data_IF_634827781382
#
_entry.id   IF_634827781382
#
_cell.length_a   1.000
_cell.length_b   1.000
_cell.length_c   1.000
_cell.angle_alpha   90.00
_cell.angle_beta   90.00
_cell.angle_gamma   90.00
#
_symmetry.space_group_name_H-M   'P 1'
#
loop_
_entity.id
_entity.type
_entity.pdbx_description
1 polymer ?
#
# COMPACT_ATOMS: atom_id res chain seq x y z
N UNK A 1 27.70 20.58 11.68
CA UNK A 1 25.94 20.25 11.76
C UNK A 1 25.36 20.97 10.63
N UNK A 2 25.42 19.95 9.83
CA UNK A 2 25.52 19.83 8.15
C UNK A 2 23.78 19.75 8.30
N UNK A 3 23.09 21.48 7.96
CA UNK A 3 22.00 21.21 7.67
C UNK A 3 21.82 21.39 6.14
N UNK A 4 22.31 20.09 5.62
CA UNK A 4 21.06 19.38 4.15
C UNK A 4 19.60 19.27 4.85
N UNK A 5 19.26 20.21 3.99
CA UNK A 5 18.07 20.46 3.95
C UNK A 5 17.62 19.07 2.94
N UNK A 6 17.38 18.01 3.66
CA UNK A 6 16.69 16.77 2.84
C UNK A 6 15.53 16.88 2.39
N UNK A 7 15.06 17.74 1.82
CA UNK A 7 13.77 17.50 1.54
C UNK A 7 13.50 15.75 0.89
N UNK A 8 11.80 14.77 2.23
CA UNK A 8 12.39 13.47 1.70
C UNK A 8 12.32 12.59 0.60
N UNK A 9 11.99 13.47 -0.72
CA UNK A 9 11.59 13.42 -2.16
C UNK A 9 11.80 14.24 -3.40
N UNK A 10 12.74 13.86 -4.47
CA UNK A 10 13.10 14.58 -5.37
C UNK A 10 12.41 15.15 -6.12
N UNK A 11 10.86 15.52 -5.67
CA UNK A 11 9.50 16.05 -6.11
C UNK A 11 8.35 15.55 -5.02
N UNK A 12 7.27 16.40 -4.97
CA UNK A 12 5.78 16.42 -4.41
C UNK A 12 4.95 16.92 -5.20
N UNK A 13 4.16 15.72 -5.25
CA UNK A 13 2.56 16.44 -5.95
C UNK A 13 1.69 16.10 -5.14
N UNK A 14 0.94 17.05 -4.83
CA UNK A 14 -0.29 17.66 -3.52
C UNK A 14 0.50 17.90 -2.46
N UNK A 15 -0.50 17.99 -1.20
CA UNK A 15 -0.32 18.59 -0.08
C UNK A 15 -0.02 18.18 1.17
N UNK A 16 1.07 17.67 0.90
CA UNK A 16 1.08 16.09 1.88
C UNK A 16 1.75 16.68 3.02
N UNK A 17 1.79 16.65 4.07
CA UNK A 17 3.31 17.15 5.30
C UNK A 17 4.39 16.41 5.24
N UNK A 18 5.39 17.80 5.29
CA UNK A 18 6.89 17.51 4.94
C UNK A 18 7.39 16.08 6.20
N UNK A 19 6.74 16.41 7.26
CA UNK A 19 7.56 16.14 8.53
C UNK A 19 7.00 14.61 8.74
N UNK A 20 6.24 13.41 8.18
CA UNK A 20 6.31 12.64 8.63
C UNK A 20 6.91 11.85 7.38
N UNK A 21 7.64 11.93 6.34
CA UNK A 21 8.46 11.33 5.11
C UNK A 21 9.74 11.20 5.82
N UNK A 22 10.47 10.45 5.23
CA UNK A 22 11.79 9.66 5.47
C UNK A 22 12.25 9.52 4.16
N UNK A 23 13.59 9.65 3.83
CA UNK A 23 13.84 8.55 2.58
C UNK A 23 14.15 7.40 3.25
N UNK A 24 13.97 6.49 2.56
CA UNK A 24 14.55 4.89 2.75
C UNK A 24 14.44 4.33 1.24
N UNK A 25 13.97 2.73 1.45
CA UNK A 25 13.66 1.55 0.44
C UNK A 25 12.52 0.99 0.90
N UNK A 26 11.40 1.56 1.05
CA UNK A 26 10.24 0.73 1.38
C UNK A 26 9.12 2.20 0.43
N UNK A 27 8.66 0.97 -0.81
CA UNK A 27 7.66 1.88 -1.80
C UNK A 27 6.20 1.67 -1.30
N UNK A 28 5.26 2.95 -1.16
CA UNK A 28 3.89 2.12 -0.54
C UNK A 28 3.01 3.19 -1.19
N UNK A 29 2.22 1.93 -1.72
CA UNK A 29 0.74 2.42 -2.48
C UNK A 29 -0.76 2.38 -1.58
N UNK A 30 -1.34 3.00 -2.17
CA UNK A 30 -2.47 3.09 -1.21
C UNK A 30 -3.72 3.65 -2.26
N UNK A 31 -5.13 3.76 -2.09
CA UNK A 31 -6.16 4.53 -2.46
C UNK A 31 -6.43 5.27 -1.70
N UNK A 32 -6.10 5.32 -0.35
CA UNK A 32 -6.80 6.25 0.61
C UNK A 32 -5.75 7.00 0.88
N UNK A 33 -5.67 8.02 0.78
CA UNK A 33 -4.59 9.37 0.81
C UNK A 33 -4.87 9.73 2.38
N UNK A 34 -5.42 9.25 3.45
CA UNK A 34 -5.41 9.28 4.61
C UNK A 34 -4.55 8.50 5.48
N UNK A 35 -5.35 7.16 5.08
CA UNK A 35 -4.05 5.81 5.49
C UNK A 35 -3.15 5.81 5.01
N UNK A 36 -2.25 6.43 3.83
CA UNK A 36 -1.16 6.37 3.12
C UNK A 36 -0.40 7.39 3.79
N UNK A 37 -1.09 8.31 4.70
CA UNK A 37 0.26 9.17 6.14
C UNK A 37 0.18 8.32 7.12
N UNK A 38 -1.00 8.03 7.54
CA UNK A 38 -0.47 7.07 8.84
C UNK A 38 0.35 5.63 8.43
N UNK A 39 0.30 5.08 7.11
CA UNK A 39 1.24 4.10 7.06
C UNK A 39 2.82 4.62 6.73
N UNK A 40 2.73 5.54 6.03
CA UNK A 40 4.37 6.28 5.99
C UNK A 40 4.45 6.99 7.38
N UNK A 41 3.96 7.30 8.32
CA UNK A 41 4.18 7.69 9.50
C UNK A 41 4.35 6.55 10.23
N UNK A 42 4.03 5.53 10.36
CA UNK A 42 3.90 4.47 10.69
C UNK A 42 5.07 4.02 10.67
N UNK A 43 5.39 3.76 9.49
CA UNK A 43 7.27 3.23 8.65
C UNK A 43 8.28 4.30 9.43
N UNK A 44 8.05 5.37 9.17
CA UNK A 44 9.38 6.51 9.52
C UNK A 44 9.67 6.65 11.14
N UNK A 45 8.68 6.25 11.89
CA UNK A 45 8.75 6.31 13.60
C UNK A 45 9.46 5.39 13.80
N UNK A 46 9.04 3.91 13.06
CA UNK A 46 9.81 2.51 12.91
C UNK A 46 11.32 2.26 12.86
N UNK A 47 11.66 3.48 12.38
CA UNK A 47 12.89 3.51 11.52
C UNK A 47 12.95 3.20 10.11
N UNK A 48 11.93 3.17 9.71
CA UNK A 48 11.96 2.74 7.95
C UNK A 48 11.84 4.03 7.16
N UNK A 49 11.77 4.13 5.79
CA UNK A 49 11.94 5.18 5.59
C UNK A 49 11.48 4.58 3.62
N UNK A 50 10.86 5.54 3.49
CA UNK A 50 10.03 5.43 2.06
C UNK A 50 10.91 5.43 0.63
N UNK A 51 10.67 4.75 -0.28
CA UNK A 51 11.35 5.25 -1.53
C UNK A 51 10.94 6.19 -2.54
N UNK A 52 9.61 6.10 -2.73
CA UNK A 52 8.66 6.87 -3.55
C UNK A 52 7.09 6.24 -2.58
N UNK A 53 6.14 7.04 -2.65
CA UNK A 53 4.81 6.73 -2.18
C UNK A 53 3.66 6.91 -3.35
N UNK A 54 2.75 6.47 -3.24
CA UNK A 54 1.82 6.67 -4.69
C UNK A 54 0.08 6.74 -3.71
N UNK A 55 -0.59 7.27 -4.28
CA UNK A 55 -2.16 7.72 -4.14
C UNK A 55 -2.66 7.28 -4.84
N UNK A 56 -3.35 5.88 -5.08
CA UNK A 56 -3.83 5.52 -6.01
C UNK A 56 -5.04 6.15 -6.35
N UNK A 57 -5.86 7.01 -5.57
CA UNK A 57 -7.52 7.30 -5.67
C UNK A 57 -8.55 6.24 -4.99
N UNK A 58 -9.69 7.08 -4.33
CA UNK A 58 -10.32 5.73 -3.77
C UNK A 58 -11.77 5.90 -5.55
N UNK A 59 -11.52 6.80 -6.27
CA UNK A 59 -12.44 6.76 -7.43
C UNK A 59 -12.37 5.35 -7.93
N UNK A 60 -14.04 5.22 -8.73
CA UNK A 60 -13.62 3.79 -9.84
C UNK A 60 -12.80 3.56 -10.71
N UNK A 61 -12.05 4.91 -11.50
CA UNK A 61 -11.35 4.45 -12.64
C UNK A 61 -10.41 5.56 -12.34
N UNK A 62 -9.39 5.09 -11.74
CA UNK A 62 -8.06 5.80 -11.48
C UNK A 62 -6.88 6.11 -12.91
N UNK A 63 -6.00 7.34 -13.02
CA UNK A 63 -5.33 6.87 -13.87
C UNK A 63 -4.01 6.07 -13.46
N UNK A 64 -4.15 5.21 -12.28
CA UNK A 64 -3.22 4.19 -12.21
C UNK A 64 -4.20 3.06 -11.14
N UNK A 65 -3.16 1.90 -11.56
CA UNK A 65 -3.72 1.10 -10.79
C UNK A 65 -2.80 0.07 -10.17
N UNK A 66 -2.94 -1.19 -8.58
CA UNK A 66 -1.59 -1.50 -7.94
C UNK A 66 -0.93 -1.81 -9.33
N UNK A 67 -1.44 -2.51 -10.14
CA UNK A 67 -0.51 -3.31 -10.75
C UNK A 67 0.83 -2.44 -11.48
N UNK A 68 0.23 -1.67 -11.73
CA UNK A 68 0.48 -0.39 -12.78
C UNK A 68 2.06 0.25 -11.90
N UNK A 69 1.39 0.74 -10.54
CA UNK A 69 2.42 0.97 -9.66
C UNK A 69 3.52 0.21 -9.09
N UNK A 70 2.86 -1.35 -8.95
CA UNK A 70 4.12 -2.20 -8.59
C UNK A 70 5.28 -2.52 -9.73
N UNK A 71 4.74 -2.20 -11.18
CA UNK A 71 5.95 -2.56 -12.32
C UNK A 71 6.53 -1.07 -11.94
N UNK A 72 6.24 -0.06 -11.58
CA UNK A 72 6.95 1.24 -11.19
C UNK A 72 8.12 0.13 -9.70
N UNK A 73 7.69 0.26 -9.31
CA UNK A 73 8.39 -0.32 -7.72
C UNK A 73 9.51 -1.36 -8.37
N UNK A 74 8.96 -1.98 -9.46
CA UNK A 74 9.83 -3.58 -9.91
C UNK A 74 10.83 -2.88 -10.49
N UNK A 75 10.80 -1.73 -10.96
CA UNK A 75 12.17 -1.26 -11.83
C UNK A 75 12.75 0.00 -10.91
N UNK A 76 12.12 0.27 -9.85
CA UNK A 76 12.83 1.41 -8.65
C UNK A 76 13.97 0.64 -8.14
N UNK A 77 15.34 0.56 -8.22
CA UNK A 77 16.17 0.07 -7.47
C UNK A 77 16.33 0.69 -6.26
N UNK A 78 15.83 1.56 -5.96
CA UNK A 78 15.84 1.99 -4.45
C UNK A 78 14.83 1.34 -3.67
N UNK A 79 13.37 0.75 -4.30
CA UNK A 79 12.29 -0.14 -4.07
C UNK A 79 12.80 -1.48 -3.33
N UNK A 80 13.19 -1.62 -1.58
CA UNK A 80 13.57 -3.36 -1.55
C UNK A 80 12.01 -3.66 -0.96
N UNK A 81 11.31 -2.72 -0.55
CA UNK A 81 9.84 -4.35 -0.07
C UNK A 81 8.82 -2.73 -0.53
N UNK A 82 7.54 -3.45 -0.76
CA UNK A 82 6.15 -2.94 -1.28
C UNK A 82 5.59 -3.07 0.19
N UNK A 83 5.13 -1.69 0.98
CA UNK A 83 3.90 -1.50 1.46
C UNK A 83 1.96 -1.53 0.62
N UNK A 84 2.01 -2.20 0.46
CA UNK A 84 0.43 -1.92 -0.26
C UNK A 84 -1.01 -2.10 0.87
N UNK A 85 -1.58 -0.99 0.62
CA UNK A 85 -3.06 -0.59 1.38
C UNK A 85 -4.10 -0.46 0.34
N UNK A 86 -5.15 -1.84 0.59
CA UNK A 86 -5.73 -1.72 -0.17
C UNK A 86 -7.41 -1.45 1.38
N UNK A 87 -8.47 -1.53 0.44
CA UNK A 87 -9.70 -1.69 0.94
C UNK A 87 -10.82 -2.51 0.28
N UNK A 88 -11.67 -3.09 1.23
CA UNK A 88 -13.17 -3.64 0.36
C UNK A 88 -13.73 -2.67 -0.83
N UNK A 89 -14.39 -3.90 -1.51
CA UNK A 89 -15.20 -3.68 -2.60
C UNK A 89 -13.85 -4.04 -4.15
N UNK A 90 -14.40 -4.18 -5.54
CA UNK A 90 -13.79 -4.58 -6.78
C UNK A 90 -13.20 -5.52 -6.68
N UNK A 91 -12.14 -5.48 -7.45
CA UNK A 91 -11.39 -6.94 -7.36
C UNK A 91 -9.73 -6.37 -7.48
N UNK A 92 -9.30 -5.10 -7.19
CA UNK A 92 -8.05 -4.89 -8.01
C UNK A 92 -6.89 -5.81 -7.08
N UNK A 93 -7.01 -5.68 -5.60
CA UNK A 93 -6.57 -6.35 -4.47
C UNK A 93 -6.20 -7.83 -5.26
N UNK A 94 -7.12 -8.36 -5.14
CA UNK A 94 -6.87 -9.61 -6.04
C UNK A 94 -6.07 -9.98 -7.09
N UNK A 95 -6.48 -8.83 -8.16
CA UNK A 95 -5.54 -9.09 -9.24
C UNK A 95 -4.08 -8.77 -8.70
N UNK A 96 -3.81 -7.59 -8.37
CA UNK A 96 -2.67 -7.37 -7.50
C UNK A 96 -2.21 -8.51 -6.88
N UNK A 97 -2.24 -9.61 -6.08
CA UNK A 97 -1.94 -10.62 -6.00
C UNK A 97 -1.33 -11.85 -7.08
N UNK A 98 -2.40 -11.84 -7.99
CA UNK A 98 -2.31 -12.87 -8.75
C UNK A 98 -0.75 -12.07 -9.92
N UNK A 99 -0.77 -10.77 -9.92
CA UNK A 99 0.33 -10.25 -10.03
C UNK A 99 1.74 -10.27 -9.64
N UNK A 100 1.18 -10.33 -8.47
CA UNK A 100 2.45 -10.34 -7.17
C UNK A 100 2.93 -11.78 -7.52
N UNK A 101 1.92 -12.72 -7.62
CA UNK A 101 2.72 -14.49 -7.36
C UNK A 101 3.13 -14.79 -9.38
N UNK A 102 3.32 -14.04 -10.20
CA UNK A 102 3.26 -14.50 -11.43
C UNK A 102 4.69 -13.86 -11.83
N UNK A 103 4.33 -12.66 -11.25
CA UNK A 103 5.10 -11.32 -12.07
C UNK A 103 5.93 -10.60 -11.74
N UNK A 104 5.72 -10.44 -9.53
CA UNK A 104 6.67 -9.61 -9.19
C UNK A 104 7.59 -9.88 -8.18
N UNK A 105 8.90 -9.22 -7.92
CA UNK A 105 9.69 -9.72 -7.34
C UNK A 105 10.42 -9.39 -6.37
N UNK A 106 10.16 -8.62 -5.73
CA UNK A 106 10.27 -7.91 -4.15
C UNK A 106 9.17 -8.14 -3.16
N UNK A 107 9.72 -7.97 -2.02
CA UNK A 107 8.64 -8.65 -0.97
C UNK A 107 7.20 -7.47 -0.53
N UNK A 108 6.40 -7.96 -0.42
CA UNK A 108 5.10 -7.32 -0.32
C UNK A 108 4.58 -7.78 0.98
N UNK A 109 4.11 -6.50 2.31
CA UNK A 109 3.40 -6.80 2.75
C UNK A 109 2.31 -5.81 2.46
N UNK A 110 0.55 -6.20 3.72
CA UNK A 110 -0.41 -5.31 2.77
C UNK A 110 -1.24 -5.52 3.82
N UNK A 111 -2.34 -4.09 4.23
CA UNK A 111 -3.35 -3.92 5.07
C UNK A 111 -4.25 -3.58 4.10
N UNK A 112 -5.78 -4.51 4.21
CA UNK A 112 -6.92 -4.47 3.85
C UNK A 112 -7.64 -3.57 5.03
N UNK A 113 -8.48 -2.04 4.65
CA UNK A 113 -9.36 -1.83 5.48
C UNK A 113 -11.13 -1.81 5.21
N UNK A 114 -11.68 -1.53 6.30
CA UNK A 114 -12.96 -1.80 5.92
C UNK A 114 -12.99 -3.67 6.66
N UNK A 115 -12.52 -3.72 6.95
CA UNK A 115 -12.86 -5.94 7.72
C UNK A 115 -14.06 -5.62 8.40
N UNK A 116 -14.44 -4.42 9.31
CA UNK A 116 -15.54 -4.59 10.07
C UNK A 116 -16.86 -3.97 9.62
N UNK A 117 -17.04 -3.66 7.68
CA UNK A 117 -17.95 -3.21 7.18
C UNK A 117 -19.39 -4.40 7.48
N UNK A 118 -20.77 -4.21 7.53
CA UNK A 118 -21.81 -4.70 7.28
C UNK A 118 -21.83 -4.83 6.11
N UNK A 119 -22.30 -5.95 5.74
CA UNK A 119 -22.51 -6.79 4.33
C UNK A 119 -23.53 -5.98 3.67
N UNK A 120 -23.79 -5.20 2.35
CA UNK A 120 -24.90 -4.95 1.73
C UNK A 120 -24.11 -3.24 1.67
N UNK A 121 -23.03 -2.71 2.29
CA UNK A 121 -23.13 -1.40 2.19
C UNK A 121 -21.87 -1.60 1.18
N UNK A 122 -22.19 0.10 0.79
CA UNK A 122 -21.07 0.28 -0.18
C UNK A 122 -20.12 1.62 0.95
N UNK A 123 -18.93 1.35 0.94
CA UNK A 123 -17.94 2.43 1.93
C UNK A 123 -17.56 3.70 1.20
N UNK A 124 -17.02 4.51 1.76
CA UNK A 124 -16.72 5.99 1.01
C UNK A 124 -16.08 5.88 0.17
N UNK A 125 -15.33 5.34 -0.32
CA UNK A 125 -15.11 5.24 -2.16
C UNK A 125 -15.82 4.62 -2.81
N UNK A 126 -15.95 5.48 -4.09
CA UNK A 126 -16.95 5.51 -5.09
C UNK A 126 -16.35 3.87 -5.77
N UNK A 127 -15.56 3.01 -5.57
CA UNK A 127 -15.25 1.83 -6.24
C UNK A 127 -15.67 0.86 -5.24
N UNK A 128 -15.78 1.02 -4.26
CA UNK A 128 -16.29 0.12 -2.88
C UNK A 128 -17.41 -0.85 -2.78
N UNK A 129 -17.56 -1.57 -4.08
CA UNK A 129 -18.81 -2.55 -4.15
C UNK A 129 -18.66 -3.92 -4.07
N UNK A 130 -19.26 -5.02 -3.17
CA UNK A 130 -18.83 -5.99 -2.58
C UNK A 130 -20.03 -6.94 -4.15
N UNK A 131 -19.33 -7.86 -4.68
CA UNK A 131 -20.01 -8.72 -5.59
C UNK A 131 -20.08 -10.34 -5.60
N UNK A 132 -20.55 -10.84 -5.20
CA UNK A 132 -20.96 -12.92 -5.26
C UNK A 132 -19.07 -12.87 -4.91
N UNK A 133 -18.65 -12.84 -3.56
CA UNK A 133 -18.11 -13.39 -2.80
C UNK A 133 -16.92 -12.84 -3.33
N UNK A 134 -16.93 -11.93 -3.83
CA UNK A 134 -15.41 -11.29 -4.25
C UNK A 134 -15.76 -9.59 -3.85
N UNK A 135 -14.35 -8.96 -3.30
CA UNK A 135 -14.13 -8.20 -2.79
C UNK A 135 -14.47 -7.90 -1.16
N UNK A 136 -14.31 -9.04 -0.91
CA UNK A 136 -14.60 -8.89 0.71
C UNK A 136 -13.18 -8.69 1.30
N UNK A 137 -13.49 -8.35 2.69
CA UNK A 137 -12.03 -8.09 3.08
C UNK A 137 -11.37 -9.73 3.15
N UNK A 138 -12.22 -10.97 3.31
CA UNK A 138 -11.60 -12.39 3.46
C UNK A 138 -11.32 -12.14 2.12
N UNK A 139 -12.21 -12.31 1.16
CA UNK A 139 -11.20 -12.83 -0.18
C UNK A 139 -10.09 -12.15 -0.66
N UNK A 140 -9.87 -10.91 -0.21
CA UNK A 140 -8.19 -10.25 -0.36
C UNK A 140 -7.49 -10.47 0.19
N UNK A 141 -7.74 -10.53 1.35
CA UNK A 141 -6.82 -11.20 2.43
C UNK A 141 -6.36 -12.49 1.77
N UNK A 142 -7.25 -13.51 1.53
CA UNK A 142 -6.80 -14.75 1.21
C UNK A 142 -6.13 -15.04 -0.12
N UNK A 143 -5.95 -13.96 -1.08
CA UNK A 143 -5.38 -14.17 -2.33
C UNK A 143 -4.35 -13.29 -2.37
N UNK A 144 -3.82 -12.41 -1.13
CA UNK A 144 -2.53 -11.80 -1.01
C UNK A 144 -1.66 -12.82 -0.09
N UNK A 145 -2.20 -13.91 0.61
CA UNK A 145 -1.58 -14.78 1.37
C UNK A 145 -1.90 -16.24 0.69
N UNK A 146 -2.22 -16.43 -0.69
CA UNK A 146 -1.77 -17.59 -1.67
C UNK A 146 -1.29 -16.71 -2.72
N UNK A 147 -0.82 -15.23 -2.56
CA UNK A 147 0.69 -14.81 -3.56
C UNK A 147 2.11 -14.70 -2.66
N UNK A 148 2.05 -14.97 -1.15
CA UNK A 148 3.13 -15.17 -0.09
C UNK A 148 2.96 -13.24 0.68
N UNK A 149 2.32 -12.99 0.06
CA UNK A 149 1.97 -11.46 0.73
C UNK A 149 1.56 -11.66 2.15
N UNK A 150 2.41 -11.13 3.23
CA UNK A 150 2.31 -11.05 4.21
C UNK A 150 0.90 -9.82 5.11
N UNK A 151 -0.07 -9.94 5.16
CA UNK A 151 -1.50 -9.07 5.29
C UNK A 151 -1.44 -8.95 6.88
N UNK A 152 -0.93 -7.26 7.41
CA UNK A 152 -1.06 -6.82 8.79
C UNK A 152 -2.30 -7.24 9.03
N UNK A 153 -3.21 -7.38 10.40
CA UNK A 153 -4.21 -6.79 11.23
C UNK A 153 -4.54 -5.63 11.40
N UNK A 154 -3.68 -5.16 12.16
CA UNK A 154 -3.46 -3.28 11.88
C UNK A 154 -2.38 -2.61 10.95
N UNK A 155 -2.80 -1.26 10.94
CA UNK A 155 -2.10 -0.75 10.23
C UNK A 155 0.01 -0.38 10.77
N UNK A 156 -0.40 -0.30 12.40
CA UNK A 156 0.40 -0.58 13.12
C UNK A 156 1.74 -1.54 13.29
N UNK A 157 1.04 -2.88 12.55
CA UNK A 157 1.98 -3.90 12.20
C UNK A 157 2.92 -4.28 11.35
N UNK A 158 2.72 -3.24 10.07
CA UNK A 158 3.10 -2.77 8.58
C UNK A 158 4.41 -2.83 8.93
N UNK A 159 5.27 -2.06 9.94
CA UNK A 159 6.30 -1.56 9.80
C UNK A 159 7.51 -3.18 10.80
N UNK A 160 6.68 -3.84 11.11
CA UNK A 160 7.16 -5.03 11.81
C UNK A 160 7.71 -6.02 10.65
N UNK A 161 6.25 -6.34 9.88
CA UNK A 161 6.39 -7.14 9.02
C UNK A 161 7.58 -6.87 7.76
N UNK A 162 7.40 -5.49 7.50
CA UNK A 162 8.59 -5.11 6.22
C UNK A 162 10.16 -5.25 6.80
N UNK A 163 10.15 -5.10 8.25
CA UNK A 163 11.55 -5.46 8.63
C UNK A 163 11.75 -6.90 9.00
N UNK A 164 10.65 -7.97 9.06
CA UNK A 164 10.92 -9.16 8.47
C UNK A 164 11.63 -9.73 7.53
N UNK A 165 10.46 -9.09 5.81
CA UNK A 165 11.04 -9.52 4.64
C UNK A 165 12.04 -8.56 4.62
N UNK A 166 12.94 -7.63 4.44
CA UNK A 166 14.01 -7.36 4.16
C UNK A 166 15.04 -7.27 5.27
N UNK A 167 15.24 -8.70 6.03
CA UNK A 167 16.00 -8.98 6.33
C UNK A 167 17.10 -9.87 5.52
#
# INVERSE_FOLDING_TARGET
>A
MDLELRLPFSCKLGIMPNQIFRKGNVGVISRSGTLTYEIVNQITINGLGESTVIGLGGDPVTGMNYIDALEEFKKDEQTAAVAMVGEIGGTAEEEAAEYIKNNFNKPVVSYITGRSAPPGKRMGHAGAIISRGKGTAESKVKALEEAGVRVASYPYEIPSLLKEVLK
#
